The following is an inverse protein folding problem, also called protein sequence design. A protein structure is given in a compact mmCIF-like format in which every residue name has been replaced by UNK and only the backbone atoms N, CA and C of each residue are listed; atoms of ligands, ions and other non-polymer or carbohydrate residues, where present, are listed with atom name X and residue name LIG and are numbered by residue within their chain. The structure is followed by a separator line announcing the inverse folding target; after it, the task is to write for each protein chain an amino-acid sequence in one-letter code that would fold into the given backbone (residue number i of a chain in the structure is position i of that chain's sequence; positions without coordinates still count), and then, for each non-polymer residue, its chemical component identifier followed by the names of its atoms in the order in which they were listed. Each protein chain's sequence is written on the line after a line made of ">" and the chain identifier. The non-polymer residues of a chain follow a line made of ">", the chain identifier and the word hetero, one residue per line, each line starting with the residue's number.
data_IF_677900017217
#
_entry.id   IF_677900017217
#
_cell.length_a   1.000
_cell.length_b   1.000
_cell.length_c   1.000
_cell.angle_alpha   90.00
_cell.angle_beta   90.00
_cell.angle_gamma   90.00
#
_symmetry.space_group_name_H-M   'P 1'
#
loop_
_entity.id
_entity.type
_entity.pdbx_description
1 polymer ?
#
# COMPACT_ATOMS: atom_id res chain seq x y z
N UNK A 1 32.21 28.88 34.74
CA UNK A 1 31.80 27.51 34.70
C UNK A 1 30.52 27.49 33.66
N UNK A 2 30.30 26.65 32.73
CA UNK A 2 29.30 26.37 31.98
C UNK A 2 28.44 27.52 31.02
N UNK A 3 28.71 28.06 29.99
CA UNK A 3 27.98 28.48 28.88
C UNK A 3 27.78 27.03 27.47
N UNK A 4 26.43 27.13 28.19
CA UNK A 4 25.85 25.96 26.72
C UNK A 4 25.88 26.54 25.71
N UNK A 5 26.39 26.45 24.86
CA UNK A 5 26.23 26.52 23.33
C UNK A 5 25.41 25.80 22.89
N UNK A 6 24.09 26.14 22.57
CA UNK A 6 23.02 25.83 21.78
C UNK A 6 23.78 25.78 20.14
N UNK A 7 24.37 24.33 19.60
CA UNK A 7 24.63 24.13 18.16
C UNK A 7 22.84 24.03 17.00
N UNK A 8 22.70 25.65 16.36
CA UNK A 8 21.59 25.26 15.52
C UNK A 8 21.97 24.45 14.44
N UNK A 9 21.18 23.08 14.42
CA UNK A 9 21.29 22.64 13.24
C UNK A 9 19.76 23.16 12.55
N UNK A 10 20.53 23.88 11.52
CA UNK A 10 20.28 24.12 9.94
C UNK A 10 19.76 22.78 9.20
N UNK A 11 18.83 22.25 9.83
CA UNK A 11 18.26 21.03 8.48
C UNK A 11 17.62 21.92 7.23
N UNK A 12 18.35 22.14 6.16
CA UNK A 12 17.52 22.19 4.80
C UNK A 12 16.90 21.27 4.58
N UNK A 13 15.26 21.42 4.61
CA UNK A 13 14.52 20.13 4.09
C UNK A 13 14.49 20.38 2.80
N UNK A 14 15.58 19.84 2.01
CA UNK A 14 15.35 19.48 0.52
C UNK A 14 14.57 18.77 -0.04
N UNK A 15 13.29 19.15 0.12
CA UNK A 15 11.91 18.56 -0.60
C UNK A 15 12.21 18.14 -2.03
N UNK A 16 12.81 16.87 -2.43
CA UNK A 16 13.13 16.30 -3.59
C UNK A 16 11.25 16.81 -4.51
N UNK A 17 11.23 17.85 -4.68
CA UNK A 17 9.85 17.91 -5.48
C UNK A 17 10.36 17.11 -7.35
N UNK A 18 9.98 16.07 -7.10
CA UNK A 18 9.65 15.75 -8.45
C UNK A 18 9.00 16.32 -9.59
N UNK A 19 10.29 17.28 -10.21
CA UNK A 19 9.65 18.30 -10.86
C UNK A 19 8.60 17.12 -12.19
N UNK A 20 7.09 17.13 -11.76
CA UNK A 20 6.01 16.71 -12.84
C UNK A 20 6.52 17.71 -14.41
N UNK A 21 7.19 16.85 -15.17
CA UNK A 21 7.77 17.34 -16.37
C UNK A 21 6.18 17.67 -17.52
N UNK A 22 5.48 17.38 -16.85
CA UNK A 22 4.20 17.43 -17.96
C UNK A 22 4.08 15.86 -18.64
N UNK A 23 4.95 14.81 -18.57
CA UNK A 23 4.91 13.39 -18.77
C UNK A 23 3.92 12.78 -18.36
N UNK A 24 3.07 12.60 -19.26
CA UNK A 24 1.92 11.84 -19.07
C UNK A 24 2.39 10.08 -19.59
N UNK A 25 1.55 9.55 -18.26
CA UNK A 25 1.06 8.03 -18.60
C UNK A 25 0.20 7.49 -19.25
N UNK A 26 -0.12 6.38 -20.11
CA UNK A 26 -1.18 5.82 -20.24
C UNK A 26 -1.69 4.91 -19.48
N UNK A 27 -2.71 4.97 -18.61
CA UNK A 27 -2.85 4.36 -17.18
C UNK A 27 -4.68 3.46 -17.73
N UNK A 28 -4.36 2.39 -17.33
CA UNK A 28 -5.44 1.42 -17.29
C UNK A 28 -6.41 1.22 -16.08
N UNK A 29 -7.16 1.89 -15.95
CA UNK A 29 -8.19 1.91 -14.54
C UNK A 29 -9.34 0.35 -14.59
N UNK A 30 -9.43 0.39 -15.71
CA UNK A 30 -10.34 -1.05 -16.32
C UNK A 30 -9.89 -1.36 -17.98
N UNK A 31 -10.56 -2.79 -17.87
CA UNK A 31 -10.38 -3.59 -19.42
C UNK A 31 -10.90 -2.10 -20.36
N UNK A 32 -11.36 -1.78 -19.95
CA UNK A 32 -12.49 -0.06 -20.85
C UNK A 32 -12.16 0.72 -20.63
N UNK A 33 -11.62 1.17 -19.92
CA UNK A 33 -10.92 2.96 -19.46
C UNK A 33 -9.25 3.20 -19.33
N UNK A 34 -9.03 4.01 -20.29
CA UNK A 34 -7.56 3.84 -19.95
C UNK A 34 -7.44 5.67 -20.45
N UNK A 35 -6.07 6.22 -19.53
CA UNK A 35 -6.83 7.36 -19.52
C UNK A 35 -4.88 8.35 -19.73
N UNK A 36 -4.78 9.52 -19.91
CA UNK A 36 -3.49 9.69 -20.04
C UNK A 36 -3.33 10.93 -18.80
N UNK A 37 -2.45 10.19 -17.40
CA UNK A 37 -2.52 10.80 -16.08
C UNK A 37 -0.85 11.23 -16.27
N UNK A 38 -0.92 12.38 -15.64
CA UNK A 38 0.35 12.61 -14.79
C UNK A 38 1.37 12.29 -14.05
N UNK A 39 2.14 12.25 -13.15
CA UNK A 39 2.49 11.82 -12.16
C UNK A 39 1.56 11.61 -10.90
N UNK A 40 1.04 13.28 -10.75
CA UNK A 40 0.61 13.31 -9.29
C UNK A 40 -0.69 12.73 -9.49
N UNK A 41 -1.24 12.98 -10.67
CA UNK A 41 -2.67 12.54 -10.58
C UNK A 41 -2.96 10.08 -10.67
N UNK A 42 -1.17 9.97 -10.88
CA UNK A 42 -1.05 8.26 -10.59
C UNK A 42 -0.88 8.47 -9.31
N UNK A 43 0.16 9.50 -8.24
CA UNK A 43 0.36 9.06 -6.86
C UNK A 43 -1.14 9.32 -6.24
N UNK A 44 -2.19 10.21 -6.94
CA UNK A 44 -3.36 10.10 -6.03
C UNK A 44 -4.08 9.09 -6.63
N UNK A 45 -3.84 7.78 -7.20
CA UNK A 45 -4.78 6.70 -7.58
C UNK A 45 -4.28 5.80 -6.52
N UNK A 46 -3.23 5.59 -6.09
CA UNK A 46 -2.12 4.93 -5.22
C UNK A 46 -3.02 5.16 -4.00
N UNK A 47 -2.66 6.87 -3.56
CA UNK A 47 -3.02 7.63 -1.69
C UNK A 47 -4.44 7.10 -1.81
N UNK A 48 -5.52 6.26 -2.89
CA UNK A 48 -6.88 6.46 -3.02
C UNK A 48 -7.50 4.92 -2.94
N UNK A 49 -5.93 4.24 -3.13
CA UNK A 49 -5.78 2.59 -3.28
C UNK A 49 -6.69 2.01 -4.51
N UNK A 50 -6.75 2.70 -5.22
CA UNK A 50 -7.05 2.65 -6.60
C UNK A 50 -6.32 1.51 -7.34
N UNK A 51 -6.90 0.72 -7.77
CA UNK A 51 -5.63 -0.62 -8.69
C UNK A 51 -5.55 -0.15 -10.09
N UNK A 52 -4.60 -0.22 -10.75
CA UNK A 52 -4.04 0.95 -12.17
C UNK A 52 -3.18 0.02 -12.50
N UNK A 53 -3.15 -0.18 -13.46
CA UNK A 53 -2.49 -0.50 -14.78
C UNK A 53 -1.36 0.40 -15.80
N UNK A 54 -0.20 0.51 -15.94
CA UNK A 54 0.63 0.97 -16.23
C UNK A 54 0.90 0.66 -17.85
N UNK A 55 0.12 1.48 -18.69
CA UNK A 55 -0.43 0.81 -20.23
C UNK A 55 0.76 1.73 -21.21
N UNK A 56 1.44 2.29 -20.70
CA UNK A 56 2.34 3.58 -21.72
C UNK A 56 2.80 2.82 -22.73
N UNK A 57 4.04 1.74 -22.54
CA UNK A 57 4.17 1.07 -23.90
C UNK A 57 3.50 -0.19 -24.12
N UNK A 58 2.44 -0.26 -23.90
CA UNK A 58 1.69 -1.46 -24.56
C UNK A 58 2.50 -2.67 -23.80
N UNK A 59 3.46 -2.69 -22.83
CA UNK A 59 3.45 -4.18 -21.95
C UNK A 59 2.32 -4.94 -21.29
N UNK A 60 1.08 -4.06 -21.17
CA UNK A 60 -0.22 -4.85 -20.70
C UNK A 60 -0.17 -6.11 -22.30
N UNK A 61 -0.87 -5.53 -23.47
CA UNK A 61 -0.76 -6.60 -24.10
C UNK A 61 -0.12 -7.73 -24.66
N UNK A 62 1.54 -7.18 -24.77
CA UNK A 62 2.32 -7.97 -24.68
C UNK A 62 2.39 -9.38 -23.48
N UNK A 63 1.85 -8.97 -22.32
CA UNK A 63 1.83 -9.93 -21.44
C UNK A 63 1.18 -11.23 -21.78
N UNK A 64 0.66 -11.18 -23.02
CA UNK A 64 -0.05 -12.51 -23.75
C UNK A 64 1.20 -13.18 -24.37
N UNK A 65 2.08 -12.63 -24.87
CA UNK A 65 2.99 -12.85 -25.61
C UNK A 65 4.18 -13.70 -24.64
N UNK A 66 4.16 -13.25 -23.41
CA UNK A 66 5.68 -13.78 -22.44
C UNK A 66 4.85 -15.23 -21.89
N UNK A 67 3.29 -15.96 -22.02
CA UNK A 67 3.04 -16.43 -21.07
C UNK A 67 2.46 -16.07 -20.43
N UNK A 68 2.63 -14.69 -19.68
CA UNK A 68 1.52 -14.35 -18.12
C UNK A 68 0.26 -14.16 -19.16
N UNK A 69 -0.21 -15.20 -19.37
CA UNK A 69 -2.02 -15.06 -19.68
C UNK A 69 -2.54 -13.60 -19.04
N UNK A 70 -2.95 -13.35 -19.46
CA UNK A 70 -4.24 -12.19 -18.57
C UNK A 70 -4.60 -12.77 -17.59
N UNK A 71 -4.02 -12.09 -15.88
CA UNK A 71 -4.12 -13.27 -14.81
C UNK A 71 -5.61 -13.48 -14.93
N UNK A 72 -5.67 -15.14 -15.16
CA UNK A 72 -6.74 -15.88 -15.54
C UNK A 72 -7.40 -15.67 -14.42
N UNK A 73 -8.64 -14.99 -14.07
CA UNK A 73 -9.67 -15.04 -13.28
C UNK A 73 -9.25 -16.34 -12.20
N UNK A 74 -8.77 -16.39 -11.23
CA UNK A 74 -8.42 -17.43 -10.61
C UNK A 74 -9.95 -18.26 -10.57
N UNK A 75 -9.73 -19.73 -11.12
CA UNK A 75 -10.77 -20.26 -11.39
C UNK A 75 -11.47 -20.60 -10.59
N UNK A 76 -13.21 -19.98 -10.84
CA UNK A 76 -13.73 -20.06 -9.37
C UNK A 76 -13.74 -21.20 -8.57
N UNK A 77 -12.87 -20.56 -7.36
CA UNK A 77 -12.79 -21.74 -6.58
C UNK A 77 -13.92 -22.34 -6.16
N UNK A 78 -14.12 -23.25 -6.46
CA UNK A 78 -15.13 -24.41 -5.89
C UNK A 78 -14.93 -24.31 -4.06
N UNK A 79 -15.15 -23.44 -3.50
CA UNK A 79 -15.72 -23.63 -1.92
C UNK A 79 -16.61 -24.83 -1.75
N UNK A 80 -16.05 -26.17 -0.74
CA UNK A 80 -17.21 -26.90 -0.11
C UNK A 80 -18.17 -26.19 -0.01
N UNK A 81 -19.47 -26.99 0.14
CA UNK A 81 -21.19 -26.52 0.50
C UNK A 81 -20.74 -26.79 1.67
N UNK A 82 -20.08 -26.87 2.47
CA UNK A 82 -20.23 -26.75 4.28
C UNK A 82 -18.83 -26.94 4.70
N UNK A 83 -18.78 -26.44 6.12
CA UNK A 83 -17.72 -26.16 6.52
C UNK A 83 -16.70 -27.97 6.91
N UNK A 84 -15.31 -27.89 6.16
CA UNK A 84 -14.49 -28.61 5.83
C UNK A 84 -13.47 -29.35 7.05
N UNK A 85 -13.35 -27.86 7.88
CA UNK A 85 -12.60 -28.10 8.61
C UNK A 85 -12.69 -27.57 10.28
N UNK A 86 -14.27 -28.05 10.84
CA UNK A 86 -14.77 -26.99 11.24
C UNK A 86 -14.10 -27.28 12.94
N UNK A 87 -13.53 -28.58 13.29
CA UNK A 87 -11.98 -28.88 14.32
C UNK A 87 -11.28 -28.10 14.42
N UNK A 88 -10.67 -27.76 13.10
CA UNK A 88 -9.20 -26.85 13.31
C UNK A 88 -9.82 -25.20 13.57
N UNK A 89 -10.68 -24.97 13.03
CA UNK A 89 -11.28 -23.67 12.52
C UNK A 89 -11.56 -23.35 14.31
N UNK A 90 -12.34 -24.20 15.17
CA UNK A 90 -12.76 -24.16 16.47
C UNK A 90 -11.62 -24.02 17.41
N UNK A 91 -10.38 -24.84 16.80
CA UNK A 91 -9.15 -24.70 17.87
C UNK A 91 -8.67 -23.31 17.51
N UNK A 92 -8.02 -22.96 16.63
CA UNK A 92 -7.97 -21.10 16.17
C UNK A 92 -8.66 -20.60 16.78
N UNK A 93 -9.79 -20.54 17.04
CA UNK A 93 -10.87 -19.41 17.29
C UNK A 93 -10.57 -19.41 19.00
N UNK A 94 -10.56 -20.60 19.71
CA UNK A 94 -10.21 -20.60 21.24
C UNK A 94 -8.68 -20.16 21.27
N UNK A 95 -7.75 -19.98 20.75
CA UNK A 95 -7.17 -19.34 21.16
C UNK A 95 -6.64 -18.09 20.57
N UNK A 96 -7.93 -17.29 19.53
CA UNK A 96 -8.21 -15.84 19.60
C UNK A 96 -8.90 -15.08 21.39
N UNK A 97 -7.85 -14.68 21.73
CA UNK A 97 -8.76 -13.99 23.11
C UNK A 97 -8.59 -12.69 23.02
N UNK A 98 -9.84 -12.00 23.81
CA UNK A 98 -10.07 -10.76 23.57
C UNK A 98 -8.99 -9.39 24.35
N UNK A 99 -8.11 -10.12 25.01
CA UNK A 99 -7.34 -9.55 25.77
C UNK A 99 -6.26 -9.34 24.63
N UNK A 100 -5.73 -10.51 24.36
CA UNK A 100 -4.44 -10.40 23.56
C UNK A 100 -4.54 -9.32 22.49
N UNK A 101 -5.89 -9.26 21.46
CA UNK A 101 -6.65 -8.15 20.79
C UNK A 101 -5.93 -7.04 20.99
N UNK A 102 -7.10 -6.83 22.43
CA UNK A 102 -6.67 -5.65 23.22
C UNK A 102 -5.41 -5.10 23.56
N UNK A 103 -4.51 -5.97 23.78
CA UNK A 103 -3.20 -5.41 24.08
C UNK A 103 -2.33 -4.87 22.96
N UNK A 104 -2.70 -6.06 21.71
CA UNK A 104 -2.29 -5.89 20.39
C UNK A 104 -2.60 -4.29 20.02
N UNK A 105 -3.51 -3.94 19.92
CA UNK A 105 -4.03 -3.01 19.64
C UNK A 105 -3.88 -1.43 20.51
N UNK A 106 -3.79 -1.60 21.99
CA UNK A 106 -3.33 -1.01 23.01
C UNK A 106 -1.58 -0.47 22.22
N UNK A 107 -0.65 -1.28 21.96
CA UNK A 107 0.48 -1.07 21.69
C UNK A 107 1.00 -0.27 20.52
N UNK A 108 -0.46 -1.12 19.71
CA UNK A 108 -0.17 -0.48 18.11
C UNK A 108 -0.91 1.33 18.29
N UNK A 109 -1.62 1.56 19.19
CA UNK A 109 -1.72 3.26 19.50
C UNK A 109 -0.94 3.59 20.27
N UNK A 110 -0.51 3.61 21.02
CA UNK A 110 0.24 4.13 22.13
C UNK A 110 2.02 3.82 21.57
N UNK A 111 2.29 2.85 20.88
CA UNK A 111 3.93 2.76 20.40
C UNK A 111 4.26 4.00 20.30
N UNK A 112 3.79 4.95 18.92
CA UNK A 112 4.56 6.14 18.22
C UNK A 112 2.97 7.07 18.72
N UNK A 113 3.82 8.40 18.64
CA UNK A 113 2.91 9.71 19.12
C UNK A 113 2.05 9.81 17.78
N UNK A 114 2.23 9.64 16.61
CA UNK A 114 1.63 9.67 15.24
C UNK A 114 2.35 8.57 14.37
N UNK A 115 1.19 8.02 13.41
CA UNK A 115 1.16 7.34 12.81
C UNK A 115 1.23 7.42 11.17
N UNK A 116 1.01 9.33 10.92
CA UNK A 116 1.42 10.12 9.77
C UNK A 116 2.05 9.67 8.98
N UNK A 117 2.28 9.26 7.86
CA UNK A 117 2.69 8.82 6.64
C UNK A 117 4.37 9.76 6.27
N UNK A 118 3.86 11.09 6.93
CA UNK A 118 4.80 12.31 6.39
C UNK A 118 6.18 11.92 8.04
N UNK A 119 5.35 12.03 8.34
CA UNK A 119 6.46 11.85 10.07
C UNK A 119 7.37 10.64 10.00
N UNK A 120 8.79 10.93 10.63
CA UNK A 120 9.56 9.93 10.91
C UNK A 120 9.15 8.69 11.78
N UNK A 121 8.05 8.97 12.59
CA UNK A 121 7.24 7.78 13.27
C UNK A 121 6.48 7.02 12.39
N UNK A 122 6.09 7.59 11.37
CA UNK A 122 5.02 6.96 10.42
C UNK A 122 5.79 5.80 9.74
N UNK A 123 6.59 6.63 9.67
CA UNK A 123 7.34 5.56 8.59
C UNK A 123 8.16 4.60 8.98
N UNK A 124 8.29 4.61 10.19
CA UNK A 124 9.01 3.70 10.97
C UNK A 124 8.01 2.69 11.47
N UNK A 125 6.37 2.94 11.67
CA UNK A 125 4.99 2.33 11.98
C UNK A 125 4.42 1.38 10.64
N UNK A 126 5.39 2.15 9.79
CA UNK A 126 4.52 1.21 8.16
C UNK A 126 5.52 0.05 8.12
#
# INVERSE_FOLDING_TARGET
>A
MKVFGAFAFIAALVVAQTIDNGEKRLIALSDDDQRWLTKSEIDDLIENNIGFADATNGDWDSLQRFGFGRAQRPESKTYPAGPVHETLVRAIQANVTTSALEKTLTEFVTKFATRHKLSAEGKASS
#
